data_IF_324449777318
#
_entry.id   IF_324449777318
#
_cell.length_a   1.000
_cell.length_b   1.000
_cell.length_c   1.000
_cell.angle_alpha   90.00
_cell.angle_beta   90.00
_cell.angle_gamma   90.00
#
_symmetry.space_group_name_H-M   'P 1'
#
loop_
_entity.id
_entity.type
_entity.pdbx_description
1 polymer ?
#
# COMPACT_ATOMS: atom_id res chain seq x y z
N UNK A 1 -7.14 -0.05 -15.28
CA UNK A 1 -7.19 1.19 -15.87
C UNK A 1 -8.67 1.62 -16.59
N UNK A 2 -9.21 0.51 -16.55
CA UNK A 2 -10.72 1.11 -17.34
C UNK A 2 -11.83 2.37 -16.26
N UNK A 3 -11.54 1.84 -14.90
CA UNK A 3 -12.17 2.77 -13.83
C UNK A 3 -11.20 4.33 -14.09
N UNK A 4 -10.27 4.23 -13.78
CA UNK A 4 -9.69 5.39 -14.46
C UNK A 4 -9.64 6.18 -15.50
N UNK A 5 -10.01 5.38 -16.40
CA UNK A 5 -10.26 6.19 -18.06
C UNK A 5 -12.04 6.71 -18.07
N UNK A 6 -12.53 6.04 -17.19
CA UNK A 6 -14.16 6.31 -17.28
C UNK A 6 -14.58 7.47 -16.20
N UNK A 7 -13.71 7.35 -15.15
CA UNK A 7 -13.86 8.45 -14.56
C UNK A 7 -12.91 9.87 -14.22
N UNK A 8 -11.56 9.67 -14.76
CA UNK A 8 -10.87 10.71 -14.81
C UNK A 8 -10.20 11.30 -16.08
N UNK A 9 -9.46 12.71 -16.46
CA UNK A 9 -8.66 13.24 -17.93
C UNK A 9 -7.52 12.33 -18.27
N UNK A 10 -6.87 11.53 -16.52
CA UNK A 10 -5.60 10.97 -16.63
C UNK A 10 -5.32 10.15 -18.24
N UNK A 11 -4.52 10.47 -18.45
CA UNK A 11 -3.75 9.17 -19.75
C UNK A 11 -3.41 8.37 -19.37
N UNK A 12 -4.43 7.49 -19.48
CA UNK A 12 -3.62 5.88 -19.37
C UNK A 12 -4.53 4.99 -20.66
N UNK A 13 -3.17 4.10 -20.63
CA UNK A 13 -3.66 2.91 -22.00
C UNK A 13 -5.15 2.16 -22.00
N UNK A 14 -5.39 2.50 -23.02
CA UNK A 14 -6.39 1.44 -23.57
C UNK A 14 -6.42 0.41 -23.19
N UNK A 15 -7.29 -0.43 -22.83
CA UNK A 15 -7.06 -2.11 -22.85
C UNK A 15 -7.67 -2.78 -24.38
N UNK A 16 -6.92 -3.57 -24.81
CA UNK A 16 -7.11 -4.03 -26.09
C UNK A 16 -7.70 -5.06 -25.94
N UNK A 17 -7.29 -5.87 -25.29
CA UNK A 17 -7.10 -7.69 -24.67
C UNK A 17 -7.04 -7.57 -23.52
N UNK A 18 -7.68 -8.84 -22.68
CA UNK A 18 -7.60 -9.46 -21.35
C UNK A 18 -7.91 -10.94 -21.15
N UNK A 19 -6.64 -11.41 -20.62
CA UNK A 19 -7.64 -12.73 -19.97
C UNK A 19 -6.85 -12.82 -18.70
N UNK A 20 -7.99 -13.07 -17.71
CA UNK A 20 -7.41 -13.55 -16.11
C UNK A 20 -7.49 -14.49 -15.70
N UNK A 21 -7.54 -15.46 -16.87
CA UNK A 21 -7.59 -17.29 -16.69
C UNK A 21 -6.08 -17.65 -17.20
N UNK A 22 -6.02 -18.97 -16.54
CA UNK A 22 -4.87 -19.54 -17.89
C UNK A 22 -5.79 -20.01 -18.83
N UNK A 23 -6.61 -20.34 -18.81
CA UNK A 23 -7.36 -21.01 -19.67
C UNK A 23 -7.43 -20.14 -21.34
N UNK A 24 -6.32 -19.96 -21.63
CA UNK A 24 -6.33 -19.19 -22.91
C UNK A 24 -5.03 -19.68 -23.95
N UNK A 25 -4.74 -19.27 -24.75
CA UNK A 25 -3.49 -19.73 -25.88
C UNK A 25 -2.34 -19.92 -25.68
N UNK A 26 -1.87 -18.67 -24.10
CA UNK A 26 -0.63 -18.46 -23.92
C UNK A 26 -0.25 -19.42 -22.76
N UNK A 27 -1.27 -19.92 -21.79
CA UNK A 27 -1.66 -20.40 -20.66
C UNK A 27 -1.23 -20.08 -19.68
N UNK A 28 -1.54 -18.44 -19.73
CA UNK A 28 -1.22 -17.70 -18.21
C UNK A 28 -1.90 -16.21 -18.82
N UNK A 29 -1.85 -15.56 -17.15
CA UNK A 29 -2.67 -14.37 -17.51
C UNK A 29 -1.88 -13.35 -18.34
N UNK A 30 -2.82 -12.22 -18.68
CA UNK A 30 -2.27 -11.28 -19.95
C UNK A 30 -3.38 -10.16 -19.79
N UNK A 31 -2.43 -8.98 -20.24
CA UNK A 31 -3.24 -7.50 -20.38
C UNK A 31 -2.46 -7.11 -21.96
N UNK A 32 -3.22 -6.79 -22.81
CA UNK A 32 -2.64 -5.99 -24.06
C UNK A 32 -3.41 -5.05 -23.94
N UNK A 33 -2.34 -4.03 -24.00
CA UNK A 33 -2.70 -2.13 -23.80
C UNK A 33 -2.19 -1.53 -25.14
N UNK A 34 -2.93 -0.20 -25.40
CA UNK A 34 -2.46 0.35 -26.38
C UNK A 34 -0.83 1.45 -26.08
N UNK A 35 0.07 1.09 -26.86
CA UNK A 35 0.77 2.01 -26.44
C UNK A 35 0.98 3.15 -26.31
N UNK A 36 1.42 3.44 -25.03
CA UNK A 36 1.78 5.25 -24.56
C UNK A 36 2.74 5.60 -25.46
N UNK A 37 2.68 7.12 -26.51
CA UNK A 37 3.55 7.83 -26.72
C UNK A 37 4.32 8.12 -25.76
N UNK A 38 5.26 8.35 -26.23
CA UNK A 38 6.79 8.97 -25.33
C UNK A 38 7.95 8.28 -24.92
N UNK A 39 8.69 9.17 -23.78
CA UNK A 39 9.40 8.52 -23.47
C UNK A 39 9.58 8.22 -22.27
N UNK A 40 9.96 7.40 -21.32
CA UNK A 40 10.15 7.19 -19.93
C UNK A 40 11.29 8.69 -18.94
N UNK A 41 10.47 8.78 -18.66
CA UNK A 41 10.93 10.24 -17.31
C UNK A 41 12.47 9.78 -16.45
N UNK A 42 12.68 8.93 -16.51
CA UNK A 42 13.56 7.94 -15.91
C UNK A 42 15.24 8.37 -16.99
N UNK A 43 14.90 8.05 -18.01
CA UNK A 43 16.08 8.08 -19.11
C UNK A 43 16.01 8.99 -19.78
N UNK A 44 15.79 10.63 -19.19
CA UNK A 44 15.96 11.65 -20.05
C UNK A 44 16.00 12.87 -18.79
N UNK A 45 15.27 12.68 -17.52
CA UNK A 45 15.32 13.29 -16.09
C UNK A 45 16.63 14.48 -16.19
N UNK A 46 17.69 14.11 -15.94
CA UNK A 46 18.84 14.49 -15.97
C UNK A 46 19.17 15.61 -16.91
N UNK A 47 18.46 15.44 -18.31
CA UNK A 47 18.57 16.47 -19.49
C UNK A 47 17.45 17.23 -19.67
N UNK A 48 16.55 17.26 -18.58
CA UNK A 48 15.09 17.72 -18.38
C UNK A 48 15.85 19.47 -17.91
N UNK A 49 14.78 20.30 -18.19
CA UNK A 49 15.45 21.94 -17.55
C UNK A 49 14.45 21.40 -16.40
N UNK A 50 14.82 22.57 -15.95
CA UNK A 50 13.96 23.05 -14.31
C UNK A 50 12.59 23.48 -14.71
N UNK A 51 12.44 23.85 -15.66
CA UNK A 51 10.84 24.62 -16.21
C UNK A 51 10.02 23.33 -16.49
N UNK A 52 10.55 22.21 -17.18
CA UNK A 52 9.96 21.22 -17.53
C UNK A 52 9.52 20.27 -16.34
N UNK A 53 10.59 19.78 -15.19
CA UNK A 53 10.45 19.40 -14.46
C UNK A 53 9.52 19.64 -13.59
N UNK A 54 9.31 21.54 -13.41
CA UNK A 54 7.97 21.90 -12.66
C UNK A 54 7.03 21.84 -13.45
N UNK A 55 6.96 21.98 -14.90
CA UNK A 55 5.33 21.09 -15.45
C UNK A 55 5.02 20.43 -15.21
N UNK A 56 6.00 19.09 -14.86
CA UNK A 56 5.23 17.46 -14.94
C UNK A 56 5.34 17.78 -13.32
N UNK A 57 5.33 18.11 -12.26
CA UNK A 57 5.18 18.40 -11.32
C UNK A 57 3.50 19.04 -11.21
N UNK A 58 3.52 20.00 -11.73
CA UNK A 58 2.13 20.58 -11.94
C UNK A 58 1.25 19.59 -12.28
N UNK A 59 1.71 19.39 -13.46
CA UNK A 59 0.60 17.82 -13.90
C UNK A 59 0.67 16.96 -13.04
N UNK A 60 1.39 16.26 -12.74
CA UNK A 60 1.18 14.89 -11.69
C UNK A 60 0.12 15.16 -10.51
N UNK A 61 0.33 17.19 -9.81
CA UNK A 61 -0.79 17.58 -8.60
C UNK A 61 -2.22 17.65 -9.51
N UNK A 62 -2.21 17.71 -10.57
CA UNK A 62 -3.67 17.82 -11.25
C UNK A 62 -4.26 16.47 -11.26
N UNK A 63 -3.51 15.85 -11.60
CA UNK A 63 -3.87 13.90 -11.91
C UNK A 63 -4.22 13.29 -10.04
N UNK A 64 -3.51 13.90 -9.32
CA UNK A 64 -3.31 13.73 -7.83
C UNK A 64 -5.03 14.34 -7.02
N UNK A 65 -5.41 15.37 -7.84
CA UNK A 65 -6.14 16.50 -7.80
C UNK A 65 -7.56 15.78 -8.49
N UNK A 66 -7.68 15.24 -9.15
CA UNK A 66 -8.52 14.60 -9.88
C UNK A 66 -8.68 13.67 -9.53
N UNK A 67 -8.01 12.36 -8.96
CA UNK A 67 -8.68 11.32 -8.05
C UNK A 67 -8.92 11.37 -6.65
N UNK A 68 -8.44 12.39 -5.77
CA UNK A 68 -8.87 13.00 -4.86
C UNK A 68 -10.61 13.21 -4.97
N UNK A 69 -11.41 13.78 -6.32
CA UNK A 69 -12.38 14.22 -6.35
C UNK A 69 -13.48 13.32 -6.55
N UNK A 70 -13.02 11.88 -6.51
CA UNK A 70 -13.36 10.48 -6.73
C UNK A 70 -13.47 9.58 -5.34
N UNK A 71 -14.16 10.22 -4.11
CA UNK A 71 -13.94 9.31 -3.11
C UNK A 71 -14.67 8.42 -2.84
N UNK A 72 -14.50 7.04 -2.51
CA UNK A 72 -15.10 5.58 -2.03
C UNK A 72 -15.86 6.15 -0.47
N UNK A 73 -17.37 6.56 -0.80
CA UNK A 73 -17.66 7.22 0.35
C UNK A 73 -17.64 6.35 1.40
N UNK A 74 -18.26 4.73 1.19
CA UNK A 74 -19.11 3.91 1.67
C UNK A 74 -17.63 3.27 2.64
N UNK A 75 -16.32 3.49 2.50
CA UNK A 75 -15.22 2.76 2.88
C UNK A 75 -14.89 1.44 2.20
N UNK A 76 -13.57 1.64 1.90
CA UNK A 76 -12.92 0.66 1.03
C UNK A 76 -11.34 0.47 0.62
N UNK A 77 -10.67 -0.61 1.40
CA UNK A 77 -8.97 -0.90 1.22
C UNK A 77 -9.22 -2.54 0.20
N UNK A 78 -8.61 -1.89 -1.39
CA UNK A 78 -8.61 -3.01 -1.70
C UNK A 78 -8.01 -2.95 -2.81
N UNK A 79 -7.92 -3.81 -4.17
CA UNK A 79 -7.67 -3.36 -5.56
C UNK A 79 -9.05 -3.20 -6.42
N UNK A 80 -8.79 -2.97 -7.54
CA UNK A 80 -10.02 -3.00 -8.66
C UNK A 80 -9.78 -4.49 -9.37
N UNK A 81 -11.09 -5.01 -9.40
CA UNK A 81 -11.06 -6.62 -10.26
C UNK A 81 -12.05 -5.94 -11.35
N UNK A 82 -12.15 -6.74 -12.58
CA UNK A 82 -12.72 -6.50 -13.69
C UNK A 82 -14.53 -8.09 -13.48
N UNK A 83 -15.07 -7.37 -13.39
CA UNK A 83 -16.72 -8.67 -13.61
C UNK A 83 -16.45 -9.20 -14.66
N UNK A 84 -17.33 -9.88 -15.16
CA UNK A 84 -17.70 -10.67 -16.40
C UNK A 84 -17.76 -9.79 -17.52
N UNK A 85 -18.38 -8.89 -17.55
CA UNK A 85 -18.85 -7.47 -18.46
C UNK A 85 -18.36 -6.41 -18.41
N UNK A 86 -16.60 -6.50 -17.82
CA UNK A 86 -15.37 -6.03 -17.94
C UNK A 86 -15.73 -4.72 -17.25
N UNK A 87 -16.74 -4.23 -15.98
CA UNK A 87 -16.66 -3.42 -15.24
C UNK A 87 -15.61 -3.32 -14.12
N UNK A 88 -15.46 -2.31 -13.27
CA UNK A 88 -14.24 -2.85 -12.57
C UNK A 88 -15.48 -2.35 -11.23
N UNK A 89 -14.82 -3.35 -10.21
CA UNK A 89 -15.53 -3.70 -8.95
C UNK A 89 -14.74 -3.85 -7.75
N UNK A 90 -14.65 -3.65 -6.57
CA UNK A 90 -14.13 -4.22 -5.83
C UNK A 90 -13.44 -5.20 -5.71
N UNK A 91 -11.97 -5.89 -5.03
CA UNK A 91 -11.28 -6.58 -5.06
C UNK A 91 -10.51 -7.13 -4.03
N UNK A 92 -9.47 -7.88 -4.28
CA UNK A 92 -8.71 -8.17 -2.87
C UNK A 92 -7.32 -7.08 -3.07
N UNK A 93 -6.97 -6.45 -2.02
CA UNK A 93 -6.17 -5.66 -1.84
C UNK A 93 -4.33 -6.70 -2.55
N UNK A 94 -3.48 -5.87 -3.69
CA UNK A 94 -2.60 -6.27 -3.66
C UNK A 94 -1.10 -5.72 -3.37
N UNK A 95 -0.84 -6.24 -2.17
CA UNK A 95 0.47 -5.91 -1.46
C UNK A 95 1.89 -6.36 -2.09
N UNK A 96 2.91 -5.71 -2.43
CA UNK A 96 4.20 -6.13 -2.52
C UNK A 96 4.94 -6.54 -1.31
N UNK A 97 4.59 -7.00 -0.16
CA UNK A 97 5.09 -7.68 0.71
C UNK A 97 4.29 -8.72 1.04
N UNK A 98 3.39 -9.29 -0.07
CA UNK A 98 3.01 -10.69 0.06
C UNK A 98 4.02 -11.43 0.03
N UNK A 99 4.25 -12.77 0.37
CA UNK A 99 4.70 -13.77 0.10
C UNK A 99 4.63 -14.62 -1.15
N UNK A 100 5.54 -14.70 -1.60
CA UNK A 100 5.13 -15.41 -3.38
C UNK A 100 5.78 -17.19 -3.37
N UNK A 101 5.00 -17.85 -4.10
CA UNK A 101 5.14 -19.08 -4.22
C UNK A 101 6.78 -19.53 -4.26
N UNK A 102 7.74 -18.82 -4.70
CA UNK A 102 9.24 -19.16 -4.50
C UNK A 102 9.81 -18.91 -3.50
N UNK A 103 9.30 -17.59 -2.30
CA UNK A 103 9.41 -17.52 -0.96
C UNK A 103 8.58 -18.25 0.12
N UNK A 104 7.44 -19.24 -0.41
CA UNK A 104 7.11 -20.75 0.63
C UNK A 104 8.11 -21.50 0.61
N UNK A 105 8.77 -22.16 -0.60
CA UNK A 105 9.61 -22.95 -1.33
C UNK A 105 11.09 -22.50 -0.13
N UNK A 106 11.71 -21.16 -0.38
CA UNK A 106 12.83 -20.99 0.09
C UNK A 106 12.77 -20.86 1.88
N UNK A 107 11.82 -19.90 1.99
CA UNK A 107 11.30 -19.27 4.10
C UNK A 107 10.68 -20.19 4.22
N UNK A 108 9.66 -20.87 3.69
CA UNK A 108 8.47 -21.58 4.75
C UNK A 108 8.80 -23.26 4.18
N UNK A 109 10.03 -23.88 4.34
CA UNK A 109 9.93 -25.40 3.61
C UNK A 109 9.73 -26.38 4.44
N UNK A 110 9.60 -25.89 5.93
CA UNK A 110 9.06 -27.11 7.11
C UNK A 110 7.78 -28.05 6.62
N UNK A 111 7.80 -29.20 6.72
CA UNK A 111 7.29 -29.81 6.37
C UNK A 111 5.73 -29.65 7.77
N UNK A 112 6.23 -29.52 9.03
CA UNK A 112 5.72 -28.87 10.03
C UNK A 112 4.38 -27.74 9.73
N UNK A 113 5.05 -26.81 8.94
CA UNK A 113 4.73 -25.48 8.84
C UNK A 113 3.08 -25.57 8.14
N UNK A 114 3.11 -26.30 6.62
CA UNK A 114 1.81 -26.64 6.18
C UNK A 114 1.02 -25.44 5.81
N UNK A 115 2.00 -24.43 5.11
CA UNK A 115 1.77 -23.39 5.03
C UNK A 115 1.27 -22.87 3.51
N UNK A 116 0.29 -22.71 3.12
CA UNK A 116 -0.17 -22.08 1.52
C UNK A 116 -0.34 -21.09 1.28
N UNK A 117 -0.25 -20.16 0.19
CA UNK A 117 -0.24 -18.85 -0.21
C UNK A 117 -1.56 -18.33 0.56
N UNK A 118 -2.36 -18.49 0.66
CA UNK A 118 -3.91 -18.37 1.54
C UNK A 118 -3.73 -18.41 2.89
N UNK A 119 -3.21 -18.94 3.13
CA UNK A 119 -2.77 -19.01 4.68
C UNK A 119 -1.49 -18.12 5.17
N UNK A 120 -0.48 -17.83 4.81
CA UNK A 120 0.50 -16.66 5.19
C UNK A 120 -0.14 -15.11 4.66
N UNK A 121 -0.98 -15.00 3.63
CA UNK A 121 -1.54 -14.12 2.92
C UNK A 121 -3.24 -13.94 2.68
N UNK A 122 -3.68 -14.08 3.92
CA UNK A 122 -4.75 -14.12 3.65
C UNK A 122 -5.79 -13.21 3.73
N UNK A 123 -6.62 -12.92 2.90
CA UNK A 123 -6.73 -11.78 2.35
C UNK A 123 -8.63 -11.93 1.99
N UNK A 124 -9.47 -10.95 2.22
CA UNK A 124 -10.74 -11.40 2.05
C UNK A 124 -11.24 -10.73 0.13
N UNK A 125 -11.57 -12.00 -0.11
CA UNK A 125 -11.87 -11.49 -2.24
C UNK A 125 -12.04 -10.37 -2.52
N UNK A 126 -13.54 -9.95 -1.00
CA UNK A 126 -13.80 -8.52 -1.51
C UNK A 126 -13.17 -7.41 -1.02
N UNK A 127 -12.25 -7.37 -0.37
CA UNK A 127 -12.03 -6.61 -0.26
C UNK A 127 -11.61 -5.92 1.34
N UNK A 128 -11.28 -4.75 1.82
CA UNK A 128 -11.79 -4.57 3.55
C UNK A 128 -12.42 -3.61 3.62
N UNK A 129 -13.51 -3.22 4.37
CA UNK A 129 -15.07 -2.43 4.33
C UNK A 129 -13.94 -1.00 4.99
N UNK A 130 -12.84 -0.71 5.75
CA UNK A 130 -12.35 0.51 6.39
C UNK A 130 -10.93 0.17 6.89
N UNK A 131 -10.26 1.14 6.99
CA UNK A 131 -9.05 1.53 7.58
C UNK A 131 -8.13 0.40 8.91
N UNK A 132 -9.38 0.31 9.30
CA UNK A 132 -8.80 -0.11 10.73
C UNK A 132 -9.44 -1.55 10.42
N UNK A 133 -10.17 -2.19 9.61
CA UNK A 133 -10.09 -3.46 8.96
C UNK A 133 -9.16 -4.20 8.42
N UNK A 134 -8.53 -3.34 7.49
CA UNK A 134 -7.13 -3.63 6.99
C UNK A 134 -6.38 -3.66 7.76
N UNK A 135 -5.83 -2.60 8.52
CA UNK A 135 -4.55 -2.58 9.77
C UNK A 135 -4.97 -4.03 10.32
N UNK A 136 -6.14 -4.44 11.01
CA UNK A 136 -6.02 -5.51 11.58
C UNK A 136 -5.86 -6.84 11.20
N UNK A 137 -6.23 -6.98 10.00
CA UNK A 137 -5.72 -8.35 8.83
C UNK A 137 -4.89 -8.00 8.30
N UNK A 138 -3.68 -7.37 8.57
CA UNK A 138 -2.52 -7.56 8.37
C UNK A 138 -1.91 -7.71 10.18
N UNK A 139 -2.20 -7.29 10.84
CA UNK A 139 -1.64 -7.85 12.47
C UNK A 139 -2.10 -9.43 12.66
N UNK A 140 -3.16 -9.75 12.13
CA UNK A 140 -3.68 -10.88 12.06
C UNK A 140 -2.71 -11.82 11.35
N UNK A 141 -2.31 -11.59 10.30
CA UNK A 141 -1.08 -12.18 9.75
C UNK A 141 0.20 -12.81 10.01
N UNK A 142 0.62 -11.83 10.57
CA UNK A 142 1.52 -11.00 11.31
C UNK A 142 1.71 -12.25 12.69
N UNK A 143 0.81 -12.40 13.37
CA UNK A 143 0.37 -13.03 14.44
C UNK A 143 0.39 -14.81 14.19
N UNK A 144 0.32 -14.81 13.00
CA UNK A 144 0.09 -16.31 12.28
C UNK A 144 1.56 -16.48 12.42
N UNK A 145 1.98 -15.93 11.16
CA UNK A 145 3.81 -15.94 11.13
C UNK A 145 4.11 -16.04 12.16
N UNK A 146 4.09 -15.40 13.07
CA UNK A 146 4.91 -15.43 14.74
C UNK A 146 5.12 -16.96 15.29
N UNK A 147 3.61 -17.10 15.27
CA UNK A 147 3.14 -18.20 16.14
C UNK A 147 4.07 -20.15 14.88
N UNK A 148 3.76 -19.66 14.01
CA UNK A 148 4.09 -20.87 13.27
C UNK A 148 5.81 -21.25 12.45
N UNK A 149 6.36 -19.99 12.60
CA UNK A 149 7.81 -19.71 11.91
C UNK A 149 8.86 -20.02 13.06
N UNK A 150 9.65 -20.96 13.05
CA UNK A 150 10.65 -21.37 13.82
C UNK A 150 11.77 -20.32 14.19
N UNK A 151 11.89 -19.34 12.99
CA UNK A 151 12.97 -17.77 13.49
C UNK A 151 11.91 -17.16 14.04
N UNK A 152 10.89 -17.06 14.08
CA UNK A 152 9.66 -16.00 14.77
C UNK A 152 9.99 -16.07 16.22
N UNK A 153 9.92 -17.42 16.61
CA UNK A 153 9.28 -17.78 17.99
C UNK A 153 9.99 -16.70 19.14
N UNK A 154 11.52 -15.93 18.97
CA UNK A 154 11.79 -15.21 20.03
C UNK A 154 10.76 -14.10 20.03
N UNK A 155 9.61 -14.04 19.67
CA UNK A 155 8.65 -12.64 19.08
C UNK A 155 6.96 -13.28 19.85
N UNK A 156 7.20 -14.64 19.84
CA UNK A 156 5.90 -14.83 20.62
C UNK A 156 5.31 -14.20 21.68
N UNK A 157 6.58 -13.71 22.56
CA UNK A 157 5.87 -13.04 23.87
C UNK A 157 4.97 -11.80 23.63
N UNK A 158 5.20 -11.03 22.04
CA UNK A 158 4.60 -10.07 21.85
C UNK A 158 2.94 -10.31 21.43
N UNK A 159 2.80 -11.51 21.36
CA UNK A 159 1.23 -11.93 20.30
C UNK A 159 0.23 -11.45 21.07
N UNK A 160 0.33 -11.59 22.20
CA UNK A 160 -0.79 -11.06 23.48
C UNK A 160 -1.06 -9.99 23.45
N UNK A 161 0.07 -8.50 23.06
CA UNK A 161 -0.20 -7.49 23.43
C UNK A 161 -0.44 -7.22 21.96
N UNK A 162 -0.24 -7.90 20.63
CA UNK A 162 -1.05 -7.38 19.54
C UNK A 162 -2.65 -7.74 19.20
N UNK A 163 -2.70 -9.50 20.33
CA UNK A 163 -4.06 -9.38 20.63
C UNK A 163 -4.76 -8.44 21.20
N UNK A 164 -4.60 -8.24 22.47
CA UNK A 164 -4.61 -7.03 22.87
C UNK A 164 -5.25 -5.39 21.80
N UNK A 165 -4.30 -5.19 21.31
CA UNK A 165 -4.20 -3.97 20.23
C UNK A 165 -5.25 -4.57 19.18
N UNK A 166 -5.76 -5.31 18.57
CA UNK A 166 -6.74 -5.86 18.15
C UNK A 166 -7.64 -5.35 18.37
N UNK A 167 -8.05 -6.16 19.14
CA UNK A 167 -9.21 -5.45 20.33
C UNK A 167 -9.61 -3.95 20.54
N UNK A 168 -8.46 -3.14 21.01
CA UNK A 168 -8.90 -1.94 21.65
C UNK A 168 -8.89 -1.63 19.72
N UNK A 169 -7.82 -1.77 18.84
CA UNK A 169 -8.66 -1.09 17.53
C UNK A 169 -10.10 -1.17 17.14
N UNK A 170 -10.45 -2.07 17.50
CA UNK A 170 -11.79 -2.32 17.01
C UNK A 170 -12.80 -1.53 17.87
N UNK A 171 -12.26 -1.33 18.79
CA UNK A 171 -13.39 -0.75 19.65
C UNK A 171 -14.11 0.56 19.26
N UNK A 172 -14.97 1.48 19.32
CA UNK A 172 -15.68 2.38 18.55
C UNK A 172 -14.84 4.07 19.01
N UNK A 173 -14.64 3.85 20.61
CA UNK A 173 -13.76 5.15 20.59
C UNK A 173 -12.49 5.22 19.59
N UNK A 174 -11.81 3.99 19.50
CA UNK A 174 -10.83 4.17 18.69
C UNK A 174 -11.18 3.97 17.07
N UNK A 175 -12.23 3.16 17.04
CA UNK A 175 -12.25 2.65 15.23
C UNK A 175 -12.74 3.86 14.37
N UNK A 176 -13.78 4.69 15.25
CA UNK A 176 -14.53 6.11 14.67
C UNK A 176 -13.19 7.14 14.39
N UNK A 177 -12.05 7.06 14.97
CA UNK A 177 -10.98 8.25 14.99
C UNK A 177 -10.08 7.87 13.48
N UNK A 178 -9.63 6.87 14.10
CA UNK A 178 -8.35 5.99 13.18
C UNK A 178 -9.32 5.90 11.62
N UNK A 179 -10.60 5.33 11.20
CA UNK A 179 -11.34 5.39 10.05
C UNK A 179 -11.60 6.64 9.41
N UNK A 180 -10.85 7.68 9.95
CA UNK A 180 -10.99 9.19 9.77
C UNK A 180 -9.73 9.33 8.61
N UNK A 181 -10.11 8.49 7.48
CA UNK A 181 -9.25 8.91 6.25
C UNK A 181 -10.64 9.20 4.98
N UNK A 182 -9.80 9.86 3.94
CA UNK A 182 -10.12 9.55 2.37
C UNK A 182 -9.80 8.68 1.55
N UNK A 183 -10.56 7.50 1.58
CA UNK A 183 -10.87 6.65 0.76
C UNK A 183 -10.76 6.79 -1.18
N UNK A 184 -9.09 7.10 -1.71
CA UNK A 184 -9.54 7.41 -3.46
C UNK A 184 -8.52 6.24 -3.57
N UNK A 185 -8.84 6.27 -5.16
CA UNK A 185 -7.73 5.45 -5.93
C UNK A 185 -6.26 6.13 -6.05
N UNK A 186 -5.80 5.46 -5.49
CA UNK A 186 -4.23 5.42 -5.49
C UNK A 186 -3.76 4.49 -6.41
N UNK A 187 -2.32 5.24 -6.85
CA UNK A 187 -1.15 4.17 -7.38
C UNK A 187 0.09 4.39 -7.17
N UNK A 188 0.80 3.59 -6.75
CA UNK A 188 2.22 3.15 -6.20
C UNK A 188 3.21 4.39 -6.71
N UNK A 189 3.35 4.45 -8.11
CA UNK A 189 3.37 5.19 -9.40
C UNK A 189 3.67 6.87 -9.23
N UNK A 190 2.43 7.15 -8.58
CA UNK A 190 1.67 8.43 -8.78
C UNK A 190 2.47 9.52 -7.67
N UNK A 191 2.93 9.13 -6.80
CA UNK A 191 3.62 9.29 -5.53
C UNK A 191 4.96 10.41 -5.97
N UNK A 192 5.23 11.37 -5.32
CA UNK A 192 6.38 12.35 -5.45
C UNK A 192 7.47 11.80 -5.07
N UNK A 193 7.70 11.04 -4.45
CA UNK A 193 8.84 10.04 -3.77
C UNK A 193 9.65 9.27 -5.20
N UNK A 194 8.85 9.22 -6.22
CA UNK A 194 9.14 8.52 -7.79
C UNK A 194 9.78 9.63 -8.63
N UNK A 195 9.57 11.02 -7.70
CA UNK A 195 10.62 11.85 -8.31
C UNK A 195 11.94 11.76 -8.53
N UNK A 196 12.21 10.85 -9.41
CA UNK A 196 13.86 10.34 -9.44
C UNK A 196 14.64 11.58 -9.33
N UNK A 197 15.20 11.97 -8.34
CA UNK A 197 16.42 13.22 -9.00
C UNK A 197 17.47 12.14 -7.81
N UNK A 198 18.43 12.32 -8.43
CA UNK A 198 19.83 12.20 -7.30
C UNK A 198 20.33 13.18 -6.68
N UNK A 199 19.69 14.27 -6.68
CA UNK A 199 20.20 15.63 -5.93
C UNK A 199 19.14 15.64 -5.08
N UNK A 200 19.08 15.22 -3.57
CA UNK A 200 18.03 15.52 -2.41
C UNK A 200 17.63 17.14 -2.45
N UNK A 201 18.26 17.98 -2.66
CA UNK A 201 18.10 19.24 -2.79
C UNK A 201 17.21 19.53 -3.47
N UNK A 202 17.20 19.05 -4.65
CA UNK A 202 16.34 18.80 -5.87
C UNK A 202 14.51 18.40 -5.66
N UNK A 203 14.73 16.92 -5.22
CA UNK A 203 13.83 15.90 -4.71
C UNK A 203 12.75 16.82 -3.79
N UNK A 204 13.77 17.86 -2.63
CA UNK A 204 13.45 18.48 -1.72
C UNK A 204 12.61 19.95 -2.45
N UNK A 205 13.48 20.37 -3.83
CA UNK A 205 12.31 21.18 -3.79
C UNK A 205 10.83 20.87 -4.73
N UNK A 206 11.33 19.81 -5.11
CA UNK A 206 9.98 19.39 -5.96
C UNK A 206 8.86 18.73 -5.52
N UNK A 207 9.16 18.65 -3.88
CA UNK A 207 8.06 18.37 -2.98
C UNK A 207 7.93 19.64 -2.48
N UNK A 208 8.52 20.29 -2.16
CA UNK A 208 8.04 21.81 -1.70
C UNK A 208 7.10 22.59 -2.83
N UNK A 209 7.42 22.08 -4.02
CA UNK A 209 6.69 22.75 -5.60
C UNK A 209 4.94 22.14 -5.21
N UNK A 210 5.13 21.03 -5.30
CA UNK A 210 3.90 20.05 -4.85
C UNK A 210 2.80 20.82 -4.11
N UNK A 211 3.03 21.05 -2.79
CA UNK A 211 2.12 22.01 -1.81
C UNK A 211 2.10 22.97 -2.26
N UNK A 212 2.66 24.08 -2.53
CA UNK A 212 3.11 25.33 -3.16
C UNK A 212 1.80 25.39 -4.12
N UNK A 213 1.72 24.06 -5.49
CA UNK A 213 0.72 23.99 -6.64
C UNK A 213 -0.55 23.76 -5.81
N UNK A 214 -0.89 22.47 -4.92
CA UNK A 214 -2.28 22.54 -4.57
C UNK A 214 -2.92 23.55 -3.45
N UNK A 215 -1.58 24.44 -2.90
CA UNK A 215 -2.09 25.60 -2.43
C UNK A 215 -2.60 26.59 -3.72
N UNK A 216 -1.98 26.91 -5.06
CA UNK A 216 -2.32 28.08 -5.59
C UNK A 216 -3.65 26.97 -6.47
N UNK A 217 -3.42 26.04 -6.72
CA UNK A 217 -5.16 25.53 -7.39
C UNK A 217 -6.17 25.29 -6.41
N UNK A 218 -5.94 25.88 -5.54
CA UNK A 218 -7.87 26.08 -4.12
C UNK A 218 -7.43 24.36 -3.66
N UNK A 219 -6.87 23.20 -3.83
CA UNK A 219 -7.24 22.02 -3.00
C UNK A 219 -6.60 21.89 -1.75
N UNK A 220 -5.76 22.99 -1.15
CA UNK A 220 -5.28 22.70 0.29
C UNK A 220 -5.62 21.80 1.36
N UNK A 221 -7.03 21.67 0.99
CA UNK A 221 -7.83 20.38 2.20
C UNK A 221 -7.41 19.14 1.42
N UNK A 222 -6.85 18.63 0.37
CA UNK A 222 -6.34 17.44 0.07
C UNK A 222 -5.08 17.79 1.04
N UNK A 223 -4.16 18.28 0.99
CA UNK A 223 -2.84 18.44 2.16
C UNK A 223 -3.10 17.93 3.74
N UNK A 224 -4.42 18.50 3.73
CA UNK A 224 -4.76 17.93 5.35
C UNK A 224 -5.32 16.61 5.45
N UNK A 225 -5.73 16.27 4.42
CA UNK A 225 -6.50 14.80 4.29
C UNK A 225 -5.43 13.46 4.23
N UNK A 226 -4.30 14.25 3.52
CA UNK A 226 -3.39 13.13 3.58
C UNK A 226 -2.70 13.19 4.47
N UNK A 227 -2.39 13.85 5.34
CA UNK A 227 -2.19 13.83 7.22
C UNK A 227 -2.31 12.50 8.00
N UNK A 228 -2.26 12.10 8.55
CA UNK A 228 -2.19 10.80 9.28
C UNK A 228 -2.36 12.05 10.82
N UNK A 229 -3.31 11.24 11.63
CA UNK A 229 -3.37 11.95 12.97
C UNK A 229 -2.19 11.29 13.93
N UNK A 230 -1.93 11.25 15.28
CA UNK A 230 -1.12 10.70 16.07
C UNK A 230 -1.54 9.24 16.37
N UNK A 231 -2.38 9.27 16.57
CA UNK A 231 -3.03 7.55 16.68
C UNK A 231 -3.42 6.56 15.41
N UNK A 232 -3.42 7.62 13.98
CA UNK A 232 -3.50 6.98 12.83
C UNK A 232 -1.82 6.21 12.69
N UNK A 233 -0.80 7.63 12.81
CA UNK A 233 0.58 7.37 12.67
C UNK A 233 0.79 6.03 13.57
N UNK A 234 0.60 6.33 15.01
CA UNK A 234 0.96 5.22 15.78
C UNK A 234 0.72 3.80 15.62
N UNK A 235 -0.80 3.35 14.91
CA UNK A 235 -1.32 2.33 14.55
C UNK A 235 -0.40 1.44 13.53
N UNK A 236 -0.19 2.97 12.28
CA UNK A 236 0.72 2.47 11.13
C UNK A 236 2.18 2.00 11.60
N UNK A 237 2.54 2.54 12.67
CA UNK A 237 4.07 2.25 13.62
C UNK A 237 4.10 0.89 13.58
N UNK A 238 2.85 0.14 14.48
CA UNK A 238 3.19 -0.80 14.54
C UNK A 238 2.90 -1.87 14.00
N UNK A 239 1.59 -1.67 12.62
CA UNK A 239 1.75 -2.86 11.12
C UNK A 239 2.80 -2.94 10.94
N UNK A 240 3.70 -1.51 10.46
CA UNK A 240 4.97 -1.52 9.72
C UNK A 240 6.19 -2.35 10.35
N UNK A 241 6.64 -1.70 11.90
CA UNK A 241 7.46 -2.43 12.24
C UNK A 241 7.07 -3.95 12.84
N UNK A 242 6.29 -4.48 12.78
CA UNK A 242 6.21 -5.61 13.09
C UNK A 242 5.99 -6.40 11.49
N UNK A 243 5.46 -5.75 10.25
CA UNK A 243 5.54 -6.37 9.30
C UNK A 243 7.20 -6.66 8.93
N UNK A 244 8.02 -5.81 9.25
CA UNK A 244 9.63 -5.89 8.99
C UNK A 244 10.07 -6.61 10.03
N UNK A 245 9.67 -7.15 10.80
CA UNK A 245 10.35 -7.92 12.17
C UNK A 245 9.72 -9.60 10.89
N UNK A 246 8.83 -10.02 11.23
CA UNK A 246 7.78 -10.96 10.78
C UNK A 246 8.89 -11.28 9.53
N UNK A 247 8.95 -10.25 8.06
CA UNK A 247 9.47 -10.52 6.97
C UNK A 247 10.95 -10.76 7.10
N UNK A 248 12.19 -10.23 7.80
CA UNK A 248 13.12 -9.89 7.59
C UNK A 248 13.63 -11.16 8.58
N UNK A 249 13.14 -11.77 9.52
CA UNK A 249 13.67 -12.89 10.55
C UNK A 249 13.53 -13.89 9.58
N UNK A 250 12.44 -13.86 9.09
CA UNK A 250 11.71 -15.39 8.31
C UNK A 250 13.10 -15.45 7.50
N UNK A 251 13.45 -14.34 6.95
CA UNK A 251 14.51 -14.24 5.80
C UNK A 251 15.72 -14.55 6.36
N UNK A 252 15.97 -14.45 6.98
CA UNK A 252 17.41 -14.36 8.34
C UNK A 252 17.79 -13.30 7.85
N UNK A 253 17.51 -12.12 7.65
CA UNK A 253 17.96 -10.91 7.23
C UNK A 253 18.27 -9.97 8.23
N UNK A 254 18.82 -8.56 8.21
CA UNK A 254 18.80 -7.19 9.09
C UNK A 254 18.41 -7.37 10.73
N UNK A 255 18.91 -8.95 11.12
CA UNK A 255 18.94 -8.97 12.62
C UNK A 255 19.42 -7.71 13.79
N UNK A 256 20.03 -7.12 13.12
CA UNK A 256 20.75 -5.57 13.73
C UNK A 256 19.79 -4.69 13.86
N UNK A 257 18.69 -4.54 13.25
CA UNK A 257 17.95 -3.72 12.98
C UNK A 257 16.67 -3.96 13.84
N UNK A 258 16.28 -4.98 14.23
CA UNK A 258 15.07 -5.84 14.79
C UNK A 258 14.68 -5.40 16.18
N UNK A 259 15.41 -5.03 16.98
CA UNK A 259 15.73 -4.54 18.32
C UNK A 259 14.90 -3.51 18.03
N UNK A 260 15.54 -2.37 17.17
CA UNK A 260 14.57 -0.94 16.66
C UNK A 260 13.63 -1.22 16.57
N UNK A 261 13.33 -2.09 15.46
CA UNK A 261 11.80 -1.95 15.31
C UNK A 261 10.67 -2.16 16.03
N UNK A 262 11.00 -3.60 16.92
CA UNK A 262 10.27 -3.97 17.78
C UNK A 262 10.16 -2.78 18.83
N UNK A 263 10.92 -2.39 19.77
CA UNK A 263 10.60 -0.95 20.51
C UNK A 263 9.89 -0.09 19.41
N UNK A 264 10.10 0.24 18.75
CA UNK A 264 8.96 1.20 17.99
C UNK A 264 7.45 0.55 18.23
N UNK A 265 7.51 -0.72 17.42
CA UNK A 265 6.06 -1.12 17.75
C UNK A 265 5.22 -1.49 19.19
N UNK A 266 6.39 -1.33 20.37
CA UNK A 266 5.83 -1.51 21.52
C UNK A 266 5.16 -0.26 22.25
N UNK A 267 6.42 0.48 21.69
CA UNK A 267 5.77 2.30 22.26
C UNK A 267 4.64 3.02 21.41
N UNK A 268 4.69 2.30 20.20
CA UNK A 268 3.30 2.52 19.56
C UNK A 268 2.05 2.13 20.07
N UNK A 269 2.34 1.00 20.56
CA UNK A 269 1.39 0.17 21.08
C UNK A 269 0.96 0.80 22.71
N UNK A 270 1.65 1.59 23.52
CA UNK A 270 1.14 2.06 24.47
C UNK A 270 0.10 3.45 24.51
N UNK A 271 0.21 4.00 23.26
CA UNK A 271 -0.52 4.59 22.65
C UNK A 271 -2.26 4.70 22.95
N UNK A 272 -2.61 2.97 22.91
CA UNK A 272 -3.58 2.48 22.45
C UNK A 272 -3.88 1.65 23.71
N UNK A 273 -2.95 2.15 25.03
CA UNK A 273 -2.99 1.36 26.41
C UNK A 273 -2.46 -0.13 26.57
N UNK A 274 -1.98 -0.54 25.57
CA UNK A 274 -1.11 -1.89 25.30
C UNK A 274 -0.34 -2.02 25.43
#
# INVERSE_FOLDING_TARGET
MNWARKHTHIPVPGIVRYDATENNLIGHEFTLLERAPGVSVDQIYDKLSMETKTNMVRQLTDYLIELYLHPWKDGYVGGLTLHGNGESVCGPPIDEFFWQVPDLEKYWPSPEMHEILDMINPIPVEGFTSYVAFNVGCLERYIHAINVHPLLEPYRDTVSRLQSLIVTLEQPAFKDQLNRVVYVFAHKDLHLGNIISEDKAEQTQMEALFEKVCLEKGPGWMLEEMKMNELQESMQNVVNQIREIVEVCAKGQANDRVARWRSVAETSMERFGV
#
